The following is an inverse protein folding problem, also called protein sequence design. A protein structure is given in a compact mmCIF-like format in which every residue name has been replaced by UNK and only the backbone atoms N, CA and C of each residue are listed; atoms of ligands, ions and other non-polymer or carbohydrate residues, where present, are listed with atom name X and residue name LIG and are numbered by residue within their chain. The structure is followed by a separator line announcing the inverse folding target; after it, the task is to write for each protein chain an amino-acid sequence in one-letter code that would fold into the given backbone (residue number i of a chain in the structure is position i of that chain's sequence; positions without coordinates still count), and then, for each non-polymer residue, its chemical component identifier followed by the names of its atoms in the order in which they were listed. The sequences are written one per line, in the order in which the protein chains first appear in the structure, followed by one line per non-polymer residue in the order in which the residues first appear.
data_IF_503303557842
#
_entry.id   IF_503303557842
#
_cell.length_a   1.000
_cell.length_b   1.000
_cell.length_c   1.000
_cell.angle_alpha   90.00
_cell.angle_beta   90.00
_cell.angle_gamma   90.00
#
_symmetry.space_group_name_H-M   'P 1'
#
loop_
_entity.id
_entity.type
_entity.pdbx_description
1 polymer ?
#
# COMPACT_ATOMS: atom_id res chain seq x y z
N UNK A 1 36.92 -24.78 15.74
CA UNK A 1 37.37 -24.05 14.24
C UNK A 1 37.16 -24.78 13.22
N UNK A 2 36.59 -24.90 12.60
CA UNK A 2 36.59 -25.73 11.26
C UNK A 2 36.30 -25.07 9.80
N UNK A 3 37.08 -24.48 9.41
CA UNK A 3 37.22 -24.01 7.79
C UNK A 3 36.64 -24.85 6.65
N UNK A 4 35.81 -23.58 6.37
CA UNK A 4 35.11 -24.36 5.45
C UNK A 4 35.80 -24.05 3.83
N UNK A 5 36.16 -24.86 3.00
CA UNK A 5 37.19 -25.40 2.29
C UNK A 5 36.76 -24.31 0.86
N UNK A 6 36.74 -23.59 0.66
CA UNK A 6 36.34 -22.66 -0.61
C UNK A 6 36.71 -23.89 -1.81
N UNK A 7 35.87 -23.99 -2.93
CA UNK A 7 35.92 -25.30 -3.62
C UNK A 7 36.57 -24.35 -4.65
N UNK A 8 37.77 -24.45 -5.29
CA UNK A 8 38.22 -23.85 -6.33
C UNK A 8 38.04 -23.92 -7.86
N UNK A 9 36.87 -24.44 -8.30
CA UNK A 9 36.83 -25.34 -9.58
C UNK A 9 35.48 -24.49 -9.44
N UNK A 10 34.83 -23.38 -8.75
CA UNK A 10 33.76 -22.51 -9.08
C UNK A 10 34.23 -21.09 -9.52
N UNK A 11 35.45 -21.14 -8.96
CA UNK A 11 35.88 -19.45 -9.60
C UNK A 11 36.12 -19.66 -11.24
N UNK A 12 36.98 -20.61 -11.94
CA UNK A 12 37.83 -20.87 -13.12
C UNK A 12 36.09 -20.86 -14.00
N UNK A 13 35.01 -21.58 -13.85
CA UNK A 13 33.72 -21.05 -14.47
C UNK A 13 32.99 -19.95 -14.17
N UNK A 14 33.00 -18.82 -13.29
CA UNK A 14 32.63 -17.92 -13.23
C UNK A 14 33.24 -16.37 -13.97
N UNK A 15 34.30 -16.79 -14.22
CA UNK A 15 35.55 -15.99 -14.75
C UNK A 15 35.21 -16.43 -16.73
N UNK A 16 35.42 -17.03 -17.25
CA UNK A 16 34.94 -17.67 -18.39
C UNK A 16 33.65 -17.43 -18.97
N UNK A 17 32.59 -17.66 -18.02
CA UNK A 17 31.42 -17.06 -18.34
C UNK A 17 31.20 -15.96 -18.54
N UNK A 18 31.72 -14.83 -17.47
CA UNK A 18 31.99 -13.73 -17.24
C UNK A 18 32.24 -12.65 -19.04
N UNK A 19 33.32 -13.09 -19.55
CA UNK A 19 34.13 -13.60 -20.55
C UNK A 19 32.91 -13.43 -22.27
N UNK A 20 32.60 -14.03 -22.18
CA UNK A 20 31.54 -14.73 -23.59
C UNK A 20 30.59 -13.87 -23.20
N UNK A 21 29.74 -12.76 -22.09
CA UNK A 21 29.08 -11.65 -22.86
C UNK A 21 29.55 -10.17 -22.72
N UNK A 22 30.78 -10.06 -22.80
CA UNK A 22 31.49 -8.47 -23.89
C UNK A 22 30.65 -8.35 -24.66
N UNK A 23 30.30 -8.97 -25.79
CA UNK A 23 29.64 -9.18 -27.40
C UNK A 23 27.98 -8.85 -27.64
N UNK A 24 27.33 -9.04 -25.95
CA UNK A 24 26.20 -8.90 -25.60
C UNK A 24 25.84 -7.65 -25.39
N UNK A 25 27.17 -6.52 -25.60
CA UNK A 25 26.75 -4.84 -25.10
C UNK A 25 26.01 -4.54 -25.93
N UNK A 26 25.03 -4.91 -26.68
CA UNK A 26 23.86 -4.11 -27.01
C UNK A 26 23.52 -3.50 -26.49
N UNK A 27 23.53 -2.29 -26.30
CA UNK A 27 22.68 -1.38 -25.15
C UNK A 27 21.41 -1.61 -25.64
N UNK A 28 20.93 -2.09 -24.56
CA UNK A 28 18.97 -2.14 -25.38
C UNK A 28 18.68 -0.79 -24.40
N UNK A 29 18.13 -0.22 -24.61
CA UNK A 29 17.49 1.21 -24.75
C UNK A 29 16.84 0.63 -23.25
N UNK A 30 17.22 1.20 -22.22
CA UNK A 30 16.67 0.93 -20.82
C UNK A 30 15.36 1.61 -20.94
N UNK A 31 14.54 0.57 -21.02
CA UNK A 31 12.75 0.89 -20.60
C UNK A 31 13.13 1.80 -19.39
N UNK A 32 12.86 3.43 -19.67
CA UNK A 32 13.22 4.03 -17.91
C UNK A 32 11.64 3.75 -17.74
N UNK A 33 11.38 2.67 -17.04
CA UNK A 33 10.18 2.15 -16.05
C UNK A 33 10.64 2.51 -14.92
N UNK A 34 11.09 3.61 -14.34
CA UNK A 34 10.88 4.51 -13.33
C UNK A 34 9.03 4.96 -14.55
N UNK A 35 8.36 4.29 -14.31
CA UNK A 35 6.72 4.64 -14.43
C UNK A 35 6.43 5.17 -13.02
N UNK A 36 6.60 6.23 -12.70
CA UNK A 36 6.07 7.15 -12.26
C UNK A 36 4.27 6.60 -12.27
N UNK A 37 4.03 5.83 -11.33
CA UNK A 37 2.35 5.90 -11.14
C UNK A 37 1.77 6.80 -11.03
N UNK A 38 1.54 7.96 -11.71
CA UNK A 38 1.22 9.49 -11.59
C UNK A 38 -0.47 9.20 -11.42
N UNK A 39 -1.01 8.08 -12.94
CA UNK A 39 -2.01 8.06 -13.61
C UNK A 39 -2.78 7.69 -11.72
N UNK A 40 -2.62 6.99 -11.03
CA UNK A 40 -3.13 6.91 -10.02
C UNK A 40 -3.43 7.52 -9.27
N UNK A 41 -2.29 8.75 -9.14
CA UNK A 41 -2.33 10.32 -8.71
C UNK A 41 -3.05 10.97 -8.80
N UNK A 42 -3.51 11.26 -10.22
CA UNK A 42 -4.52 12.07 -10.84
C UNK A 42 -5.80 11.97 -10.19
N UNK A 43 -6.35 10.60 -10.14
CA UNK A 43 -7.67 10.20 -9.82
C UNK A 43 -7.82 10.46 -8.20
N UNK A 44 -6.95 10.53 -7.47
CA UNK A 44 -6.76 10.33 -5.74
C UNK A 44 -6.37 11.55 -5.21
N UNK A 45 -5.73 12.98 -6.34
CA UNK A 45 -5.97 13.97 -5.71
C UNK A 45 -7.18 14.38 -6.51
N UNK A 46 -8.33 14.13 -7.25
CA UNK A 46 -9.42 14.71 -7.93
C UNK A 46 -10.56 14.31 -6.74
N UNK A 47 -10.37 13.22 -6.08
CA UNK A 47 -11.44 12.69 -4.90
C UNK A 47 -11.56 13.56 -3.78
N UNK A 48 -10.48 13.55 -3.35
CA UNK A 48 -10.61 14.84 -1.78
C UNK A 48 -11.43 15.82 -2.40
N UNK A 49 -10.95 16.89 -3.41
CA UNK A 49 -11.07 17.95 -3.62
C UNK A 49 -12.62 17.96 -3.74
N UNK A 50 -12.67 17.19 -4.82
CA UNK A 50 -14.63 17.43 -4.75
C UNK A 50 -15.51 17.02 -3.63
N UNK A 51 -14.78 16.15 -2.26
CA UNK A 51 -14.90 15.66 -1.20
C UNK A 51 -14.91 17.40 -0.45
N UNK A 52 -13.88 17.85 -0.21
CA UNK A 52 -13.80 19.10 0.18
C UNK A 52 -15.06 20.22 -0.09
N UNK A 53 -15.20 20.24 -0.78
CA UNK A 53 -16.52 20.86 -2.16
C UNK A 53 -17.95 20.66 -0.96
N UNK A 54 -18.00 19.12 -1.12
CA UNK A 54 -19.37 18.84 -0.36
C UNK A 54 -19.55 19.73 1.30
N UNK A 55 -18.28 19.29 1.54
CA UNK A 55 -18.53 19.06 2.98
C UNK A 55 -18.71 21.22 3.41
N UNK A 56 -17.99 21.98 2.47
CA UNK A 56 -18.46 23.25 2.49
C UNK A 56 -19.49 23.67 2.31
N UNK A 57 -20.50 22.88 1.57
CA UNK A 57 -21.56 23.00 1.39
C UNK A 57 -22.63 22.76 2.75
N UNK A 58 -22.42 21.89 3.72
CA UNK A 58 -23.16 21.84 5.03
C UNK A 58 -22.71 22.47 6.02
N UNK A 59 -21.53 22.72 5.95
CA UNK A 59 -20.48 23.96 6.66
C UNK A 59 -21.25 25.61 6.41
N UNK A 60 -21.45 25.89 5.35
CA UNK A 60 -21.99 27.32 4.99
C UNK A 60 -23.39 27.32 4.73
N UNK A 61 -23.81 25.67 5.67
CA UNK A 61 -25.75 26.33 4.97
C UNK A 61 -26.27 26.24 4.01
N UNK A 62 -25.52 25.61 2.93
CA UNK A 62 -26.16 25.42 1.66
C UNK A 62 -25.87 26.80 0.59
N UNK A 63 -24.67 27.79 1.10
CA UNK A 63 -24.41 28.96 0.43
C UNK A 63 -23.27 28.32 -0.68
N UNK A 64 -23.12 27.24 -1.25
CA UNK A 64 -22.06 26.17 -1.90
C UNK A 64 -22.39 25.62 -2.74
N UNK A 65 -21.76 25.00 -3.69
CA UNK A 65 -22.47 23.65 -4.83
C UNK A 65 -22.55 22.83 -4.19
N UNK A 66 -23.58 21.65 -4.14
CA UNK A 66 -23.56 20.50 -3.62
C UNK A 66 -22.97 19.42 -4.64
N UNK A 67 -21.79 19.04 -3.94
CA UNK A 67 -21.25 17.82 -4.45
C UNK A 67 -21.03 16.82 -3.36
N UNK A 68 -22.12 15.51 -4.38
CA UNK A 68 -22.24 14.28 -3.51
C UNK A 68 -20.80 13.85 -3.40
N UNK A 69 -21.03 13.47 -1.96
CA UNK A 69 -19.83 12.86 -1.52
C UNK A 69 -19.11 11.12 -2.63
N UNK A 70 -17.77 10.91 -2.89
CA UNK A 70 -17.30 10.33 -3.44
C UNK A 70 -17.28 8.70 -2.53
N UNK A 71 -18.32 8.03 -2.76
CA UNK A 71 -17.73 6.69 -1.95
C UNK A 71 -16.79 5.78 -2.06
N UNK A 72 -16.04 6.08 -3.04
CA UNK A 72 -13.97 5.75 -3.00
C UNK A 72 -13.75 5.94 -2.18
N UNK A 73 -13.96 7.16 -1.18
CA UNK A 73 -13.07 7.64 0.20
C UNK A 73 -13.37 6.17 0.91
N UNK A 74 -14.40 5.63 1.10
CA UNK A 74 -14.91 4.98 2.17
C UNK A 74 -14.29 3.34 2.10
N UNK A 75 -13.34 3.48 0.54
CA UNK A 75 -12.92 1.80 0.80
C UNK A 75 -11.78 2.27 0.87
N UNK A 76 -11.36 3.59 1.89
CA UNK A 76 -9.76 3.48 2.33
C UNK A 76 -10.26 3.05 3.45
N UNK A 77 -10.99 2.56 4.37
CA UNK A 77 -11.17 2.32 6.00
C UNK A 77 -10.87 1.13 5.85
N UNK A 78 -9.83 0.48 6.82
CA UNK A 78 -9.55 -0.99 6.71
C UNK A 78 -10.59 -1.67 7.83
N UNK A 79 -11.07 -1.21 8.80
CA UNK A 79 -11.75 -1.68 10.19
C UNK A 79 -13.07 -1.94 9.43
N UNK A 80 -13.94 -1.12 8.76
CA UNK A 80 -14.78 -1.14 8.23
C UNK A 80 -14.94 -2.08 7.29
N UNK A 81 -14.28 -2.74 6.20
CA UNK A 81 -13.90 -2.98 5.14
C UNK A 81 -13.97 -4.61 6.18
N UNK A 82 -13.23 -4.93 6.32
CA UNK A 82 -12.76 -6.16 7.35
C UNK A 82 -13.64 -6.59 8.49
N UNK A 83 -14.84 -6.21 9.22
CA UNK A 83 -15.83 -5.84 9.72
C UNK A 83 -17.29 -6.33 8.71
N UNK A 84 -17.56 -5.59 7.69
CA UNK A 84 -18.13 -6.02 6.66
C UNK A 84 -18.17 -7.10 5.93
N UNK A 85 -16.43 -7.63 6.08
CA UNK A 85 -16.29 -8.70 5.36
C UNK A 85 -16.66 -10.04 6.30
N UNK A 86 -16.42 -9.53 7.88
CA UNK A 86 -16.70 -11.02 8.64
C UNK A 86 -18.20 -10.69 8.69
N UNK A 87 -19.02 -10.05 8.76
CA UNK A 87 -20.59 -10.05 8.68
C UNK A 87 -21.27 -10.81 7.64
N UNK A 88 -20.37 -10.03 6.43
CA UNK A 88 -20.91 -11.25 4.86
C UNK A 88 -20.64 -12.42 4.81
N UNK A 89 -19.68 -13.00 5.41
CA UNK A 89 -19.03 -14.29 5.69
C UNK A 89 -19.99 -15.05 6.52
N UNK A 90 -20.73 -14.17 7.45
CA UNK A 90 -21.28 -14.89 8.54
C UNK A 90 -22.76 -15.06 8.03
N UNK A 91 -23.47 -13.87 7.42
CA UNK A 91 -24.49 -14.14 7.14
C UNK A 91 -24.93 -14.40 5.77
N UNK A 92 -23.67 -14.33 5.01
CA UNK A 92 -24.00 -14.41 3.59
C UNK A 92 -25.10 -13.56 3.00
N UNK A 93 -25.01 -11.86 3.20
CA UNK A 93 -25.27 -11.30 3.09
C UNK A 93 -24.40 -9.83 2.42
N UNK A 94 -25.04 -8.67 1.66
CA UNK A 94 -24.13 -7.78 1.54
C UNK A 94 -24.54 -7.01 1.88
N UNK A 95 -24.18 -5.89 3.05
CA UNK A 95 -24.24 -4.94 3.76
C UNK A 95 -23.99 -3.87 2.78
N UNK A 96 -25.73 -2.58 3.47
CA UNK A 96 -25.87 -1.76 2.72
C UNK A 96 -25.01 -0.59 3.17
N UNK A 97 -24.07 -0.73 3.88
CA UNK A 97 -23.26 0.51 4.73
C UNK A 97 -22.10 0.19 4.45
N UNK A 98 -21.12 0.94 3.68
CA UNK A 98 -19.68 0.84 3.68
C UNK A 98 -19.69 -0.56 2.63
N UNK A 99 -19.99 -0.85 2.24
CA UNK A 99 -20.14 -1.98 0.83
C UNK A 99 -18.97 -2.16 0.11
N UNK A 100 -18.74 -0.96 -0.55
CA UNK A 100 -17.07 -0.54 -0.83
C UNK A 100 -16.21 -0.67 -0.46
N UNK A 101 -16.17 -0.41 1.39
CA UNK A 101 -14.82 -0.85 1.90
C UNK A 101 -14.18 -2.35 1.84
N UNK A 102 -15.46 -3.39 2.08
CA UNK A 102 -15.60 -4.37 2.09
C UNK A 102 -14.70 -5.25 0.78
N UNK A 103 -15.24 -4.37 -0.39
CA UNK A 103 -15.61 -5.06 -1.86
C UNK A 103 -14.07 -4.65 -2.27
N UNK A 104 -13.35 -3.91 -1.73
CA UNK A 104 -12.05 -3.19 -1.67
C UNK A 104 -11.28 -4.08 -1.54
N UNK A 105 -11.77 -4.15 0.11
CA UNK A 105 -10.88 -4.95 0.57
C UNK A 105 -10.66 -6.10 0.17
N UNK A 106 -11.49 -7.17 -0.16
CA UNK A 106 -11.49 -8.81 -1.27
C UNK A 106 -10.62 -8.17 -2.10
N UNK A 107 -10.69 -6.70 -3.20
CA UNK A 107 -10.07 -7.08 -4.20
C UNK A 107 -8.54 -6.79 -3.97
N UNK A 108 -7.98 -6.02 -2.84
CA UNK A 108 -6.69 -5.93 -2.22
C UNK A 108 -6.60 -7.61 -1.76
N UNK A 109 -7.21 -8.33 -1.21
CA UNK A 109 -6.45 -9.64 -1.09
C UNK A 109 -5.96 -10.09 -2.38
N UNK A 110 -7.27 -10.11 -2.91
CA UNK A 110 -6.91 -10.62 -4.41
C UNK A 110 -6.10 -10.64 -5.08
N UNK A 111 -5.63 -9.24 -5.15
CA UNK A 111 -4.16 -8.72 -5.91
C UNK A 111 -3.26 -9.30 -5.08
N UNK A 112 -3.23 -9.30 -4.03
CA UNK A 112 -1.79 -9.61 -2.73
C UNK A 112 -1.85 -11.06 -3.11
N UNK A 113 -2.97 -12.19 -3.03
CA UNK A 113 -2.61 -13.60 -3.61
C UNK A 113 -2.10 -13.48 -4.92
N UNK A 114 -2.27 -13.00 -6.05
CA UNK A 114 -1.66 -12.77 -7.60
C UNK A 114 -0.66 -12.20 -7.67
N UNK A 115 -0.62 -11.14 -6.98
CA UNK A 115 0.81 -9.99 -7.13
C UNK A 115 1.61 -9.81 -5.93
N UNK A 116 1.79 -10.82 -4.88
CA UNK A 116 2.19 -10.44 -3.63
C UNK A 116 1.45 -9.22 -3.32
N UNK A 117 2.45 -8.47 -2.39
CA UNK A 117 2.11 -6.88 -1.43
C UNK A 117 1.72 -5.16 -2.54
N UNK A 118 1.98 -5.97 -3.65
CA UNK A 118 2.09 -4.77 -5.28
C UNK A 118 1.33 -3.70 -5.39
N UNK A 119 0.07 -3.96 -4.36
CA UNK A 119 -0.93 -3.22 -4.55
C UNK A 119 -0.12 -2.25 -3.67
N UNK A 120 0.85 -1.82 -2.30
CA UNK A 120 1.50 -1.01 -1.41
C UNK A 120 2.53 -0.22 -2.21
N UNK A 121 2.85 -0.96 -4.01
CA UNK A 121 3.72 -0.19 -4.51
C UNK A 121 2.80 0.58 -6.00
N UNK A 122 1.92 0.22 -6.47
CA UNK A 122 1.40 -0.09 -7.44
C UNK A 122 0.04 0.89 -7.44
N UNK A 123 -0.67 0.52 -6.44
CA UNK A 123 -1.94 1.65 -6.05
C UNK A 123 -2.05 2.34 -4.92
N UNK A 124 -1.35 2.13 -3.59
CA UNK A 124 -1.23 2.66 -2.63
C UNK A 124 -0.98 3.87 -2.54
N UNK A 125 -1.37 5.34 -2.35
CA UNK A 125 -1.00 6.79 -2.24
C UNK A 125 0.28 7.39 -1.23
N UNK A 126 0.06 6.92 -0.16
CA UNK A 126 1.17 6.59 0.53
C UNK A 126 2.30 5.88 0.32
N UNK A 127 1.92 4.88 -0.63
CA UNK A 127 3.39 3.95 -0.66
C UNK A 127 3.69 4.83 -2.27
N UNK A 128 3.15 5.59 -2.40
CA UNK A 128 4.23 6.47 -4.14
C UNK A 128 4.53 7.07 -3.59
N UNK A 129 3.84 7.79 -1.97
CA UNK A 129 4.36 9.35 -1.51
C UNK A 129 5.56 9.36 -0.94
N UNK A 130 5.93 7.74 -0.22
CA UNK A 130 6.97 7.57 0.33
C UNK A 130 7.78 6.98 -0.82
N UNK A 131 8.18 6.52 -1.79
CA UNK A 131 8.71 6.23 -2.83
C UNK A 131 9.40 7.57 -3.43
N UNK A 132 8.21 8.43 -3.94
CA UNK A 132 9.13 9.88 -3.80
C UNK A 132 10.37 10.68 -3.35
N UNK A 133 9.89 10.44 -1.41
CA UNK A 133 10.58 11.10 -0.65
C UNK A 133 11.70 10.10 -0.12
N UNK A 134 11.55 8.68 -0.44
CA UNK A 134 12.93 7.83 -0.85
C UNK A 134 13.59 8.10 -1.82
N UNK A 135 13.24 8.52 -3.18
CA UNK A 135 14.09 8.85 -4.16
C UNK A 135 14.78 10.37 -3.88
N UNK A 136 13.83 11.13 -3.58
CA UNK A 136 14.54 12.51 -2.89
C UNK A 136 15.23 12.09 -1.77
N UNK A 137 15.41 11.82 -0.92
CA UNK A 137 16.31 11.34 0.37
C UNK A 137 17.42 10.06 0.00
N UNK A 138 17.65 9.49 -1.28
CA UNK A 138 18.59 9.12 -2.15
C UNK A 138 19.43 10.05 -3.01
N UNK A 139 18.69 11.23 -3.54
CA UNK A 139 19.79 12.37 -4.47
C UNK A 139 20.00 13.01 -3.42
N UNK A 140 19.68 13.59 -1.95
CA UNK A 140 20.34 14.82 -1.06
C UNK A 140 20.99 14.20 -0.14
N UNK A 141 21.03 12.91 0.24
CA UNK A 141 21.90 12.23 0.84
C UNK A 141 22.42 11.17 0.41
N UNK A 142 22.93 10.72 -0.43
CA UNK A 142 23.24 9.73 -1.04
C UNK A 142 23.48 8.50 -1.03
N UNK A 143 23.08 8.15 0.29
CA UNK A 143 22.93 6.82 1.14
C UNK A 143 21.68 6.65 1.96
N UNK A 144 21.21 5.76 1.83
CA UNK A 144 19.89 5.32 2.40
C UNK A 144 20.61 4.37 4.07
N UNK A 145 20.11 5.05 4.92
CA UNK A 145 20.51 4.17 6.32
C UNK A 145 20.22 3.22 6.44
N UNK A 146 20.43 1.86 7.07
CA UNK A 146 20.37 0.48 6.99
C UNK A 146 20.63 0.74 8.46
N UNK A 147 18.93 0.61 8.90
CA UNK A 147 18.66 -0.36 10.20
C UNK A 147 19.23 -1.48 10.89
N UNK A 148 20.03 -1.32 11.70
CA UNK A 148 20.59 -2.64 12.19
C UNK A 148 19.70 -3.60 12.80
N UNK A 149 19.88 -4.81 12.73
CA UNK A 149 18.62 -5.86 12.87
C UNK A 149 18.00 -6.32 14.05
N UNK A 150 18.64 -5.41 15.26
CA UNK A 150 17.79 -5.63 15.83
C UNK A 150 17.13 -4.66 16.69
N UNK A 151 17.16 -3.77 15.86
CA UNK A 151 16.02 -2.58 15.76
C UNK A 151 14.81 -2.58 14.99
N UNK A 152 15.43 -3.72 13.68
CA UNK A 152 14.73 -3.24 12.33
C UNK A 152 13.34 -4.63 12.68
N UNK A 153 14.26 -5.16 13.39
CA UNK A 153 12.95 -6.85 14.34
C UNK A 153 12.03 -6.24 14.84
N UNK A 154 11.91 -5.48 16.11
CA UNK A 154 10.96 -5.62 16.89
C UNK A 154 10.01 -4.04 16.12
N UNK A 155 10.32 -3.31 15.19
CA UNK A 155 9.71 -2.49 14.75
C UNK A 155 8.97 -3.01 13.55
N UNK A 156 9.69 -4.15 12.73
CA UNK A 156 8.32 -4.48 11.95
C UNK A 156 7.59 -5.73 12.68
N UNK A 157 7.66 -5.73 14.08
CA UNK A 157 6.28 -6.35 15.31
C UNK A 157 5.58 -5.65 15.19
N UNK A 158 5.50 -4.08 15.28
CA UNK A 158 4.19 -3.25 15.65
C UNK A 158 3.39 -3.37 14.72
N UNK A 159 3.75 -3.30 13.31
CA UNK A 159 2.20 -3.45 12.32
C UNK A 159 1.59 -4.53 12.72
N UNK A 160 2.17 -6.23 12.80
CA UNK A 160 1.45 -7.32 13.44
C UNK A 160 0.82 -7.41 14.59
N UNK A 161 1.41 -6.17 15.80
CA UNK A 161 0.39 -6.15 16.92
C UNK A 161 -0.90 -5.42 16.54
N UNK A 162 -0.76 -4.06 15.81
CA UNK A 162 -1.57 -3.56 15.52
C UNK A 162 -2.94 -4.16 14.65
N UNK A 163 -2.57 -5.15 13.79
CA UNK A 163 -2.74 -6.10 12.84
C UNK A 163 -4.10 -6.56 13.76
N UNK A 164 -3.11 -7.54 14.69
CA UNK A 164 -3.60 -8.40 15.48
C UNK A 164 -4.77 -7.74 16.99
N UNK A 165 -4.60 -6.66 17.12
CA UNK A 165 -5.15 -5.82 17.93
C UNK A 165 -6.63 -5.45 17.22
N UNK A 166 -6.95 -5.08 15.80
CA UNK A 166 -7.93 -4.70 14.95
C UNK A 166 -8.80 -6.44 14.54
N UNK A 167 -7.98 -7.36 14.19
CA UNK A 167 -8.35 -8.79 14.16
C UNK A 167 -8.86 -9.37 15.37
N UNK A 168 -8.72 -8.80 16.48
CA UNK A 168 -9.29 -9.63 17.51
C UNK A 168 -10.53 -8.85 17.93
N UNK A 169 -10.69 -7.11 18.17
CA UNK A 169 -12.32 -6.56 18.00
C UNK A 169 -12.84 -7.33 17.42
N UNK A 170 -12.91 -6.89 15.66
CA UNK A 170 -13.35 -7.13 14.71
C UNK A 170 -14.10 -9.13 14.53
N UNK A 171 -13.08 -10.05 15.37
CA UNK A 171 -13.55 -11.47 15.56
C UNK A 171 -14.34 -11.57 17.00
N UNK A 172 -14.03 -10.59 17.46
CA UNK A 172 -14.67 -10.81 19.31
C UNK A 172 -16.35 -10.51 19.33
N UNK A 173 -16.60 -9.10 18.01
CA UNK A 173 -17.94 -9.04 17.90
C UNK A 173 -18.85 -9.59 16.83
N UNK A 174 -19.87 -9.83 17.46
CA UNK A 174 -20.87 -11.22 16.78
C UNK A 174 -21.67 -10.35 15.67
N UNK A 175 -21.84 -11.04 14.41
CA UNK A 175 -22.18 -10.05 13.13
C UNK A 175 -23.05 -9.47 13.38
N UNK A 176 -24.48 -9.70 14.54
CA UNK A 176 -25.36 -8.57 14.39
C UNK A 176 -24.90 -7.36 15.46
N UNK A 177 -23.87 -7.88 16.23
CA UNK A 177 -23.25 -6.70 16.60
C UNK A 177 -22.34 -5.55 15.95
N UNK A 178 -21.77 -5.88 14.71
CA UNK A 178 -21.59 -5.88 13.52
C UNK A 178 -22.00 -4.66 12.94
N UNK A 179 -23.45 -5.29 12.83
CA UNK A 179 -24.52 -4.68 11.90
C UNK A 179 -25.17 -2.93 12.63
N UNK A 180 -25.24 -3.68 13.70
CA UNK A 180 -25.83 -2.56 14.44
C UNK A 180 -24.90 -1.15 14.55
N UNK A 181 -23.89 -1.34 14.38
CA UNK A 181 -22.58 -0.95 14.65
C UNK A 181 -22.00 -0.15 13.56
N UNK A 182 -22.24 -0.80 12.62
CA UNK A 182 -22.09 -0.32 10.87
C UNK A 182 -23.59 1.11 11.09
N UNK A 183 -24.84 0.60 11.30
CA UNK A 183 -25.56 1.22 11.61
C UNK A 183 -26.17 2.35 12.10
N UNK A 184 -24.90 2.70 13.49
CA UNK A 184 -25.09 3.86 14.35
C UNK A 184 -24.57 4.78 14.29
N UNK A 185 -25.07 6.26 14.47
CA UNK A 185 -24.55 7.55 13.63
C UNK A 185 -23.01 7.34 14.46
N UNK A 186 -22.60 6.35 15.19
CA UNK A 186 -21.00 6.39 14.92
C UNK A 186 -20.09 5.87 13.66
N UNK A 187 -20.57 5.14 12.89
CA UNK A 187 -19.99 5.49 11.55
C UNK A 187 -19.97 6.62 10.90
N UNK A 188 -20.75 7.27 11.13
CA UNK A 188 -21.00 8.68 10.09
C UNK A 188 -20.64 9.56 10.92
N UNK A 189 -19.83 9.48 12.36
CA UNK A 189 -18.93 10.71 13.11
C UNK A 189 -17.81 9.85 12.85
N UNK A 190 -17.34 8.56 12.82
CA UNK A 190 -15.91 8.49 12.11
C UNK A 190 -15.30 9.19 10.86
N UNK A 191 -16.56 8.90 9.82
CA UNK A 191 -16.35 9.40 8.80
C UNK A 191 -16.27 10.84 8.38
N UNK A 192 -17.06 11.98 9.36
CA UNK A 192 -17.15 13.11 9.53
C UNK A 192 -15.59 13.73 10.30
N UNK A 193 -14.77 12.56 11.08
CA UNK A 193 -14.11 13.16 11.58
C UNK A 193 -12.18 12.78 10.31
N UNK A 194 -12.73 11.77 9.84
CA UNK A 194 -11.61 11.33 8.82
C UNK A 194 -11.80 12.44 7.36
N UNK A 195 -12.25 13.16 7.68
CA UNK A 195 -12.62 13.76 5.96
C UNK A 195 -12.33 15.18 7.15
N UNK A 196 -12.56 15.49 8.34
CA UNK A 196 -12.00 16.53 9.12
C UNK A 196 -10.73 16.74 9.24
N UNK A 197 -10.01 15.62 9.35
CA UNK A 197 -8.33 14.97 9.67
C UNK A 197 -7.84 15.37 8.34
N UNK A 198 -8.19 15.20 7.12
CA UNK A 198 -8.09 16.08 6.12
C UNK A 198 -8.18 17.12 5.73
N UNK A 199 -8.74 17.76 6.30
CA UNK A 199 -9.15 19.20 5.91
C UNK A 199 -8.77 20.09 7.25
N UNK A 200 -8.69 19.66 8.30
CA UNK A 200 -8.06 20.65 9.41
C UNK A 200 -6.92 19.51 9.40
N UNK A 201 -5.75 19.78 9.57
CA UNK A 201 -4.95 18.58 10.05
C UNK A 201 -4.16 19.26 11.18
N UNK A 202 -4.81 18.79 12.42
CA UNK A 202 -4.58 19.02 13.94
C UNK A 202 -3.40 18.59 13.87
N UNK A 203 -2.21 19.58 15.33
CA UNK A 203 -0.99 19.48 15.61
C UNK A 203 -0.42 18.17 15.79
N UNK A 204 -0.81 17.78 16.04
CA UNK A 204 -1.08 15.80 16.49
C UNK A 204 -0.58 15.18 15.08
N UNK A 205 -1.59 15.36 14.53
CA UNK A 205 -1.95 14.62 13.01
C UNK A 205 -0.67 15.22 12.28
N UNK A 206 -0.18 16.49 11.96
CA UNK A 206 0.49 17.08 11.07
C UNK A 206 1.82 16.58 11.63
N UNK A 207 2.22 16.61 13.07
CA UNK A 207 3.70 16.44 13.31
C UNK A 207 3.72 15.12 13.49
N UNK A 208 2.78 13.57 13.24
CA UNK A 208 3.03 12.54 13.04
C UNK A 208 3.00 12.17 11.28
N UNK A 209 2.86 12.77 11.02
CA UNK A 209 2.84 13.39 9.33
C UNK A 209 4.23 13.52 9.27
N UNK A 210 4.74 14.45 10.01
CA UNK A 210 6.08 15.24 9.44
C UNK A 210 6.99 14.13 9.67
N UNK A 211 7.07 13.68 11.12
CA UNK A 211 7.66 12.56 11.41
C UNK A 211 7.95 11.30 10.84
N UNK A 212 6.52 10.72 9.59
CA UNK A 212 6.56 9.74 8.90
C UNK A 212 7.23 9.86 7.70
N UNK A 213 7.09 11.78 7.41
CA UNK A 213 7.58 12.07 5.91
C UNK A 213 9.34 11.72 6.23
N UNK A 214 10.00 12.15 7.25
CA UNK A 214 11.38 12.16 7.76
C UNK A 214 11.34 11.11 7.80
N UNK A 215 11.03 9.91 8.39
CA UNK A 215 11.37 8.66 8.59
C UNK A 215 10.92 8.07 7.28
N UNK A 216 10.36 8.46 6.31
CA UNK A 216 10.41 7.76 5.19
C UNK A 216 11.76 8.34 4.40
N UNK A 217 12.23 9.47 4.80
CA UNK A 217 13.39 10.16 3.89
C UNK A 217 14.36 9.53 3.90
N UNK A 218 14.71 8.90 5.24
CA UNK A 218 15.51 8.12 5.57
C UNK A 218 15.54 6.31 5.35
N UNK A 219 14.50 6.14 5.45
CA UNK A 219 13.57 4.52 5.34
C UNK A 219 12.69 4.61 4.20
N UNK A 220 12.97 3.68 2.93
CA UNK A 220 11.91 3.81 2.21
C UNK A 220 10.83 3.04 2.93
N UNK A 221 9.71 3.12 2.60
CA UNK A 221 8.62 2.88 2.57
C UNK A 221 8.14 2.38 4.39
N UNK A 222 8.72 3.32 4.64
CA UNK A 222 8.74 3.33 6.34
C UNK A 222 7.16 3.04 7.07
N UNK A 223 6.12 3.93 6.38
CA UNK A 223 5.11 3.61 7.00
C UNK A 223 4.71 2.04 6.72
N UNK A 224 4.61 1.74 5.56
CA UNK A 224 4.21 0.38 5.07
C UNK A 224 4.82 -0.70 5.58
N UNK A 225 6.19 -0.68 6.12
CA UNK A 225 7.14 -1.43 6.91
C UNK A 225 6.79 -1.64 8.22
N UNK A 226 6.60 -0.68 9.00
CA UNK A 226 6.35 -0.54 10.34
C UNK A 226 4.94 -0.65 10.33
N UNK A 227 4.26 0.04 10.41
CA UNK A 227 3.07 0.50 11.01
C UNK A 227 1.78 0.40 10.25
N UNK A 228 1.95 -0.21 8.83
CA UNK A 228 0.54 -0.25 8.43
C UNK A 228 -0.16 -1.65 8.60
N UNK A 229 -1.15 -1.75 9.57
CA UNK A 229 -1.60 -2.89 9.68
C UNK A 229 -2.17 -3.76 8.25
N UNK A 230 -2.83 -2.72 7.01
CA UNK A 230 -2.89 -3.67 5.78
C UNK A 230 -1.90 -3.61 5.32
N UNK A 231 -0.71 -3.30 5.39
CA UNK A 231 0.66 -4.09 4.73
C UNK A 231 1.10 -5.27 5.41
N UNK A 232 1.08 -5.41 6.87
CA UNK A 232 0.80 -6.62 7.72
C UNK A 232 0.00 -7.48 6.94
N UNK A 233 -1.18 -7.57 6.44
CA UNK A 233 -2.43 -8.00 6.38
C UNK A 233 -2.09 -8.95 4.73
N UNK A 234 -1.28 -7.60 3.68
CA UNK A 234 -0.99 -8.31 2.47
C UNK A 234 -0.04 -8.81 2.62
N UNK A 235 0.87 -8.65 3.62
CA UNK A 235 2.44 -9.03 3.49
C UNK A 235 2.18 -11.05 4.27
N UNK A 236 1.08 -11.13 4.93
CA UNK A 236 0.59 -12.61 5.56
C UNK A 236 -0.17 -13.44 4.43
N UNK A 237 -1.18 -13.02 3.49
CA UNK A 237 -1.68 -13.32 2.60
C UNK A 237 -1.05 -13.12 1.26
N UNK A 238 0.28 -12.63 1.02
CA UNK A 238 1.26 -12.94 0.30
C UNK A 238 1.74 -13.90 0.54
N UNK A 239 2.29 -14.71 1.47
CA UNK A 239 2.88 -15.74 1.54
C UNK A 239 2.20 -17.30 0.55
N UNK A 240 1.05 -17.18 0.27
CA UNK A 240 0.20 -17.86 0.16
C UNK A 240 0.31 -17.71 -1.61
N UNK A 241 0.73 -16.22 -2.18
CA UNK A 241 0.80 -15.76 -3.54
C UNK A 241 1.66 -17.18 -4.45
N UNK A 242 1.44 -17.60 -5.34
CA UNK A 242 2.48 -18.82 -5.98
C UNK A 242 3.37 -17.88 -7.21
N UNK A 243 2.97 -16.70 -7.43
CA UNK A 243 3.56 -16.21 -8.19
C UNK A 243 4.43 -15.57 -7.35
N UNK A 244 5.86 -15.80 -7.52
CA UNK A 244 7.33 -15.18 -6.67
C UNK A 244 8.26 -14.58 -7.44
N UNK A 245 8.94 -13.75 -7.11
CA UNK A 245 10.31 -13.41 -7.67
C UNK A 245 11.11 -14.90 -7.96
N UNK A 246 11.60 -15.16 -8.65
CA UNK A 246 12.31 -16.12 -9.18
C UNK A 246 13.86 -16.04 -9.89
N UNK A 247 14.69 -16.47 -9.54
CA UNK A 247 16.33 -16.52 -10.27
C UNK A 247 16.65 -17.80 -10.64
N UNK A 248 16.90 -17.74 -12.13
CA UNK A 248 17.41 -18.75 -12.89
C UNK A 248 19.20 -18.20 -12.03
N UNK A 249 19.92 -19.57 -11.77
CA UNK A 249 20.81 -19.50 -11.64
C UNK A 249 22.13 -19.58 -12.56
N UNK A 250 21.50 -20.06 -13.20
CA UNK A 250 22.70 -20.36 -14.79
C UNK A 250 22.83 -19.15 -16.01
N UNK A 251 22.17 -17.99 -15.69
CA UNK A 251 21.90 -17.40 -16.36
C UNK A 251 22.84 -15.91 -15.48
N UNK A 252 22.64 -15.80 -13.88
CA UNK A 252 22.79 -14.66 -13.27
C UNK A 252 24.46 -14.86 -13.27
N UNK A 253 25.24 -13.88 -13.41
CA UNK A 253 26.28 -13.18 -13.25
C UNK A 253 26.93 -12.93 -11.80
N UNK A 254 25.48 -12.87 -10.89
CA UNK A 254 25.96 -12.43 -9.51
C UNK A 254 26.40 -11.34 -8.79
N UNK A 255 26.22 -10.37 -9.92
CA UNK A 255 26.65 -9.19 -9.79
C UNK A 255 25.88 -8.01 -8.85
N UNK A 256 25.13 -8.54 -7.88
CA UNK A 256 24.70 -7.75 -6.92
C UNK A 256 23.66 -7.20 -6.88
N UNK A 257 23.32 -6.41 -8.18
CA UNK A 257 22.85 -5.19 -8.89
C UNK A 257 21.31 -5.43 -8.01
N UNK A 258 20.67 -6.65 -8.24
CA UNK A 258 19.33 -6.84 -7.41
C UNK A 258 18.65 -6.63 -6.19
N UNK A 259 20.03 -6.76 -5.39
CA UNK A 259 19.63 -6.75 -3.89
C UNK A 259 20.11 -5.34 -3.10
N UNK A 260 20.71 -4.74 -4.47
CA UNK A 260 20.88 -3.31 -4.14
C UNK A 260 19.78 -2.24 -4.84
N UNK A 261 19.18 -2.35 -5.89
CA UNK A 261 17.74 -1.88 -6.02
C UNK A 261 16.70 -2.24 -5.40
N UNK A 262 16.56 -3.40 -4.56
CA UNK A 262 15.39 -3.89 -3.45
C UNK A 262 15.51 -2.59 -2.30
N UNK A 263 14.19 -2.12 -2.66
CA UNK A 263 13.73 -1.00 -1.44
C UNK A 263 13.70 -1.54 -0.36
N UNK A 264 13.11 -2.76 -0.26
CA UNK A 264 13.31 -3.55 0.78
C UNK A 264 14.66 -4.07 1.61
N UNK A 265 15.71 -4.08 0.63
CA UNK A 265 16.79 -4.94 0.77
C UNK A 265 16.84 -6.54 1.28
N UNK A 266 16.28 -7.02 0.19
CA UNK A 266 15.88 -8.05 0.25
C UNK A 266 17.20 -8.88 -0.32
N UNK A 267 18.35 -9.69 0.25
CA UNK A 267 19.13 -9.93 -0.41
C UNK A 267 18.86 -11.10 -1.60
N UNK A 268 17.79 -10.48 -2.96
CA UNK A 268 17.67 -11.03 -3.71
C UNK A 268 18.50 -11.65 -4.90
N UNK A 269 20.05 -11.56 -4.56
CA UNK A 269 21.03 -11.98 -5.54
C UNK A 269 21.62 -13.47 -4.99
N UNK A 270 21.17 -13.57 -3.63
CA UNK A 270 21.36 -15.21 -3.01
C UNK A 270 20.09 -16.10 -3.38
N UNK A 271 19.35 -15.30 -3.36
CA UNK A 271 17.78 -16.00 -3.68
C UNK A 271 17.41 -16.99 -4.60
N UNK A 272 16.96 -18.21 -5.16
CA UNK A 272 16.37 -18.66 -5.80
C UNK A 272 15.28 -18.59 -6.03
N UNK A 273 14.23 -18.04 -4.73
CA UNK A 273 13.10 -17.75 -4.68
C UNK A 273 13.23 -16.60 -3.64
N UNK A 274 12.24 -15.48 -3.93
CA UNK A 274 11.97 -14.41 -2.89
C UNK A 274 10.57 -14.69 -2.04
N UNK A 275 10.78 -15.88 -1.26
CA UNK A 275 9.70 -15.89 -0.10
C UNK A 275 9.03 -15.09 0.79
N UNK A 276 9.54 -13.88 1.17
CA UNK A 276 9.34 -13.23 1.92
C UNK A 276 8.45 -12.34 2.16
N UNK A 277 7.73 -12.03 3.23
CA UNK A 277 6.78 -11.04 3.55
C UNK A 277 6.82 -9.86 3.48
N UNK A 278 8.32 -9.28 3.31
CA UNK A 278 8.60 -7.86 3.20
C UNK A 278 9.00 -7.43 1.56
N UNK A 279 8.43 -8.42 0.85
CA UNK A 279 8.54 -8.25 -0.49
C UNK A 279 7.26 -7.86 -0.72
N UNK A 280 7.20 -6.30 -1.80
CA UNK A 280 6.13 -5.27 -1.94
C UNK A 280 5.52 -5.76 -3.69
N UNK A 281 6.16 -6.63 -4.17
CA UNK A 281 6.30 -7.32 -5.58
C UNK A 281 6.17 -5.60 -6.60
N UNK A 282 7.53 -4.98 -6.19
CA UNK A 282 7.61 -3.44 -6.93
C UNK A 282 8.25 -4.10 -8.25
N UNK A 283 8.77 -5.05 -8.63
CA UNK A 283 9.76 -5.43 -9.74
C UNK A 283 11.02 -4.45 -9.54
N UNK A 284 11.65 -3.87 -9.37
CA UNK A 284 12.40 -2.84 -9.36
C UNK A 284 13.72 -4.04 -9.64
N UNK A 285 13.99 -5.12 -8.94
CA UNK A 285 14.75 -5.62 -8.90
C UNK A 285 15.20 -6.63 -10.17
N UNK A 286 14.12 -7.00 -10.70
CA UNK A 286 13.49 -7.49 -12.08
C UNK A 286 14.17 -6.45 -13.19
N UNK A 287 13.98 -5.36 -13.46
CA UNK A 287 14.44 -3.97 -14.41
C UNK A 287 15.77 -3.94 -14.22
N UNK A 288 15.80 -3.81 -12.65
CA UNK A 288 17.58 -3.42 -12.81
C UNK A 288 18.91 -4.57 -13.08
N UNK A 289 18.05 -5.44 -13.26
CA UNK A 289 18.90 -6.64 -13.67
C UNK A 289 19.83 -6.65 -15.42
N UNK A 290 21.00 -6.81 -15.43
CA UNK A 290 21.83 -6.38 -16.63
C UNK A 290 21.44 -7.25 -17.64
N UNK A 291 21.33 -8.69 -17.24
CA UNK A 291 21.11 -9.84 -18.18
C UNK A 291 19.73 -10.05 -18.20
N UNK A 292 18.92 -10.20 -19.33
CA UNK A 292 17.63 -9.98 -19.56
C UNK A 292 17.03 -11.58 -19.44
N UNK A 293 16.11 -11.60 -18.50
CA UNK A 293 15.17 -13.00 -18.35
C UNK A 293 16.09 -14.06 -16.93
N UNK A 294 16.92 -13.31 -16.26
CA UNK A 294 17.33 -13.72 -14.87
C UNK A 294 16.60 -14.42 -13.88
N UNK A 295 15.70 -12.60 -13.90
CA UNK A 295 14.84 -12.62 -12.80
C UNK A 295 13.57 -12.50 -13.39
N UNK A 296 12.82 -13.10 -12.89
CA UNK A 296 11.12 -12.94 -13.47
C UNK A 296 10.18 -13.12 -12.15
N UNK A 297 8.80 -12.26 -12.32
CA UNK A 297 7.70 -12.91 -11.63
C UNK A 297 6.82 -14.05 -12.29
N UNK A 298 6.86 -14.87 -11.87
CA UNK A 298 6.34 -16.03 -12.53
C UNK A 298 5.93 -17.13 -11.34
N UNK A 299 5.12 -18.12 -12.24
CA UNK A 299 4.52 -19.82 -11.31
C UNK A 299 5.44 -20.26 -12.03
N UNK A 300 6.02 -20.20 -13.11
CA UNK A 300 7.07 -21.55 -13.42
C UNK A 300 8.84 -20.92 -13.20
N UNK A 301 9.44 -21.88 -13.92
CA UNK A 301 10.80 -20.87 -13.91
C UNK A 301 10.90 -20.44 -15.11
N UNK A 302 11.41 -19.73 -15.10
CA UNK A 302 11.42 -18.67 -16.33
C UNK A 302 12.72 -19.48 -17.87
N UNK A 303 11.80 -19.15 -18.44
CA UNK A 303 12.36 -19.88 -19.88
C UNK A 303 12.71 -18.83 -20.32
N UNK A 304 13.79 -19.08 -21.06
CA UNK A 304 14.20 -17.96 -21.99
C UNK A 304 14.17 -16.63 -22.93
N UNK A 305 12.74 -16.71 -22.97
CA UNK A 305 11.91 -16.00 -24.06
C UNK A 305 11.86 -14.19 -23.88
N UNK A 306 12.50 -13.10 -24.40
CA UNK A 306 12.69 -11.84 -23.99
C UNK A 306 10.73 -11.61 -24.39
N UNK A 307 10.32 -12.15 -24.99
CA UNK A 307 8.94 -12.06 -26.04
C UNK A 307 7.85 -11.76 -24.54
N UNK A 308 8.07 -13.38 -24.10
CA UNK A 308 7.24 -13.73 -22.27
C UNK A 308 7.63 -12.49 -21.38
N UNK A 309 8.74 -12.09 -21.35
CA UNK A 309 9.30 -11.07 -20.29
C UNK A 309 8.22 -10.07 -20.25
N UNK A 310 8.14 -8.98 -21.59
CA UNK A 310 7.71 -8.26 -21.89
C UNK A 310 5.96 -8.40 -22.21
N UNK A 311 5.30 -9.36 -21.59
CA UNK A 311 4.32 -9.62 -21.85
C UNK A 311 3.94 -10.07 -20.51
N UNK A 312 4.53 -10.95 -19.50
CA UNK A 312 4.29 -10.74 -18.17
C UNK A 312 3.99 -9.65 -17.50
N UNK A 313 4.91 -8.35 -17.52
CA UNK A 313 4.86 -7.51 -16.92
C UNK A 313 3.31 -6.64 -17.64
N UNK A 314 3.19 -6.64 -18.56
CA UNK A 314 1.82 -5.62 -19.21
C UNK A 314 0.49 -6.40 -18.09
N UNK A 315 1.05 -8.31 -18.59
CA UNK A 315 -0.11 -9.13 -17.49
C UNK A 315 -0.32 -8.93 -16.32
N UNK A 316 0.70 -8.61 -15.25
CA UNK A 316 0.31 -8.12 -14.00
C UNK A 316 -0.18 -7.11 -14.22
N UNK A 317 0.31 -6.06 -14.52
CA UNK A 317 -0.39 -4.53 -14.64
C UNK A 317 -1.48 -4.47 -14.91
N UNK A 318 -2.07 -5.07 -16.13
CA UNK A 318 -3.37 -5.42 -16.62
C UNK A 318 -4.57 -6.13 -15.30
N UNK A 319 -3.77 -7.34 -14.55
CA UNK A 319 -4.56 -8.05 -13.98
C UNK A 319 -4.33 -7.28 -12.55
N UNK A 320 -4.03 -6.80 -11.77
CA UNK A 320 -4.05 -5.60 -10.92
C UNK A 320 -4.82 -4.67 -11.20
N UNK A 321 -5.33 -4.13 -12.18
CA UNK A 321 -6.37 -3.13 -12.73
C UNK A 321 -7.23 -3.58 -12.83
N UNK A 322 -7.38 -4.74 -13.77
CA UNK A 322 -8.56 -5.14 -14.11
C UNK A 322 -9.44 -5.89 -12.96
N UNK A 323 -9.02 -6.01 -11.48
CA UNK A 323 -9.88 -7.23 -10.36
C UNK A 323 -9.80 -6.15 -9.68
N UNK A 324 -8.83 -4.40 -9.83
CA UNK A 324 -9.91 -3.39 -9.43
C UNK A 324 -10.67 -3.01 -9.56
N UNK A 325 -10.90 -2.97 -10.94
CA UNK A 325 -12.09 -1.76 -11.68
C UNK A 325 -13.45 -3.40 -11.83
N UNK A 326 -13.15 -4.74 -11.93
CA UNK A 326 -14.36 -5.54 -11.72
C UNK A 326 -15.06 -5.23 -10.76
N UNK A 327 -14.21 -4.85 -9.23
CA UNK A 327 -14.74 -4.86 -8.09
C UNK A 327 -15.51 -3.38 -7.57
N UNK A 328 -14.84 -2.63 -8.62
CA UNK A 328 -15.53 -1.20 -8.44
C UNK A 328 -17.11 -1.30 -9.31
N UNK A 329 -17.28 -1.82 -10.53
CA UNK A 329 -17.57 -1.93 -11.63
C UNK A 329 -18.72 -3.20 -11.14
N UNK A 330 -18.64 -4.34 -10.42
CA UNK A 330 -19.53 -4.90 -9.43
C UNK A 330 -20.48 -3.98 -8.16
N UNK A 331 -19.73 -3.10 -7.64
CA UNK A 331 -19.98 -2.52 -6.56
C UNK A 331 -20.89 -1.64 -6.97
N UNK A 332 -20.81 -0.68 -8.07
CA UNK A 332 -21.86 -0.26 -9.15
C UNK A 332 -22.76 -0.61 -9.59
N UNK A 333 -22.89 -1.81 -9.96
CA UNK A 333 -23.79 -2.83 -10.90
C UNK A 333 -24.58 -2.56 -9.44
N UNK A 334 -23.64 -3.47 -8.55
CA UNK A 334 -25.03 -4.21 -6.71
C UNK A 334 -25.99 -2.51 -6.29
N UNK A 335 -25.46 -1.72 -6.77
CA UNK A 335 -26.07 -0.48 -6.56
C UNK A 335 -25.53 -0.14 -4.72
N UNK A 336 -24.30 -0.81 -4.32
CA UNK A 336 -23.82 -0.58 -3.04
C UNK A 336 -22.60 -0.10 -3.24
N UNK A 337 -22.01 0.71 -4.40
CA UNK A 337 -21.23 1.90 -4.27
C UNK A 337 -21.45 2.96 -3.37
N UNK A 338 -22.51 3.79 -3.24
CA UNK A 338 -22.80 4.75 -2.23
C UNK A 338 -23.25 4.42 -1.28
N UNK A 339 -23.18 4.52 -0.19
CA UNK A 339 -23.45 4.19 1.11
C UNK A 339 -25.05 5.22 1.49
N UNK A 340 -25.71 4.13 2.17
CA UNK A 340 -26.98 5.36 2.00
C UNK A 340 -27.64 6.32 3.38
N UNK A 341 -26.20 7.24 3.50
CA UNK A 341 -26.68 7.74 4.65
C UNK A 341 -27.52 9.01 4.40
N UNK A 342 -28.56 9.53 5.49
CA UNK A 342 -29.37 9.92 5.14
C UNK A 342 -28.36 12.18 5.22
N UNK A 343 -28.48 12.81 4.14
CA UNK A 343 -28.02 13.96 4.32
C UNK A 343 -28.09 15.37 5.26
N UNK A 344 -29.71 14.36 6.09
CA UNK A 344 -30.36 15.63 7.20
C UNK A 344 -28.98 15.57 8.79
N UNK A 345 -28.48 14.10 8.78
CA UNK A 345 -27.53 13.50 9.79
C UNK A 345 -26.25 14.27 9.52
N UNK A 346 -25.86 14.36 8.02
CA UNK A 346 -24.91 15.16 7.66
C UNK A 346 -24.79 16.76 8.33
N UNK A 347 -25.69 17.45 8.00
CA UNK A 347 -26.59 18.90 8.59
C UNK A 347 -26.05 18.78 9.58
N UNK A 348 -26.52 17.99 10.57
CA UNK A 348 -26.74 18.18 12.08
C UNK A 348 -25.03 17.91 12.52
N UNK A 349 -24.52 16.76 12.40
CA UNK A 349 -23.21 16.49 13.27
C UNK A 349 -21.83 17.03 12.53
N UNK A 350 -21.63 17.47 11.17
CA UNK A 350 -20.99 18.44 10.70
C UNK A 350 -20.80 19.97 11.29
N UNK A 351 -21.61 20.29 11.42
CA UNK A 351 -21.56 21.82 12.62
C UNK A 351 -21.12 21.52 13.79
N UNK A 352 -22.10 20.56 14.21
CA UNK A 352 -21.16 20.13 15.66
C UNK A 352 -19.71 19.81 15.86
N UNK A 353 -19.24 19.20 14.82
CA UNK A 353 -17.96 18.61 14.93
C UNK A 353 -17.37 19.72 15.40
N UNK A 354 -17.49 20.98 14.25
CA UNK A 354 -16.45 21.87 13.45
C UNK A 354 -17.13 22.93 14.84
N UNK A 355 -18.13 23.04 15.66
CA UNK A 355 -18.25 24.02 16.49
C UNK A 355 -17.91 23.80 18.39
N UNK A 356 -17.61 22.41 17.98
CA UNK A 356 -17.15 21.38 18.95
C UNK A 356 -15.32 22.24 19.44
N UNK A 357 -14.82 22.57 17.89
CA UNK A 357 -13.60 22.66 17.88
C UNK A 357 -12.88 24.06 17.41
N UNK A 358 -13.86 24.72 17.65
CA UNK A 358 -14.05 26.36 17.58
C UNK A 358 -13.93 26.76 19.16
N UNK A 359 -14.90 25.86 19.96
CA UNK A 359 -14.99 25.87 21.80
C UNK A 359 -13.39 25.44 21.68
N UNK A 360 -13.46 24.35 21.54
CA UNK A 360 -11.79 23.77 21.78
C UNK A 360 -10.54 24.72 21.60
N UNK A 361 -10.57 25.32 20.11
CA UNK A 361 -9.40 26.39 20.22
C UNK A 361 -9.81 27.65 20.96
N UNK A 362 -11.27 28.44 21.16
CA UNK A 362 -11.20 29.56 21.82
C UNK A 362 -10.97 29.31 23.76
N UNK A 363 -10.39 27.99 23.91
CA UNK A 363 -10.32 27.51 25.41
C UNK A 363 -8.93 27.06 25.38
N UNK A 364 -8.32 27.04 24.39
CA UNK A 364 -6.75 27.10 24.11
C UNK A 364 -6.36 28.15 24.14
N UNK A 365 -6.87 28.75 23.29
CA UNK A 365 -6.31 30.67 23.45
C UNK A 365 -6.18 31.26 24.37
N UNK A 366 -7.47 30.92 25.41
CA UNK A 366 -7.50 31.75 26.66
C UNK A 366 -6.27 30.89 27.62
N UNK A 367 -6.10 29.86 27.24
CA UNK A 367 -4.92 29.09 28.58
C UNK A 367 -3.94 30.15 28.07
N UNK A 368 -3.56 30.26 26.77
CA UNK A 368 -2.06 30.81 26.91
C UNK A 368 -1.68 32.25 26.84
N UNK A 369 -2.90 32.90 26.90
CA UNK A 369 -2.63 34.12 27.47
C UNK A 369 -3.06 34.74 28.89
N UNK A 370 -2.74 33.61 29.51
CA UNK A 370 -2.38 33.55 31.42
C UNK A 370 -1.94 32.96 31.89
N UNK A 371 -0.39 32.59 31.20
CA UNK A 371 0.93 32.30 31.25
C UNK A 371 1.71 33.13 31.58
#
# INVERSE_FOLDING_TARGET
MAEEKKNPLAAGGQARRAANYRGMTGAMPRPGVKRRNYYCWQLIFILPSRSGIGVRYYETAGSTTFVARPGGIEGWLPIAGLMNLKYSLATGQLPSVHAAAMLLLVAFIVISLLLKKAFCSWLCPVGTLSELIGDLGNKLFGRQFVLPRWLDIPLRGVKYLLLSFFLYIALLMPAQAIHYFMLSPYSVVMDVKMLDFFRHMGTATLISMIVLLIASLFIRHAWCRYLCPYGALMGVVSLLSPFKIRRNAESCIDCGKCAKSCPSRIPVDKLIQVRTVECTGCMTCVESCPVASTLTFSLQKPAANKKAFALSWLVNDATGYGIMFAAIGYAIYAGVWQSPVPEELYQRLIPQVANDLVTKLANKRNITSHG
#
